data_IF_602572615512
#
_entry.id   IF_602572615512
#
_cell.length_a   1.000
_cell.length_b   1.000
_cell.length_c   1.000
_cell.angle_alpha   90.00
_cell.angle_beta   90.00
_cell.angle_gamma   90.00
#
_symmetry.space_group_name_H-M   'P 1'
#
loop_
_entity.id
_entity.type
_entity.pdbx_description
1 polymer ?
#
# COMPACT_ATOMS: atom_id res chain seq x y z
N UNK A 1 -23.22 41.83 13.12
CA UNK A 1 -24.14 41.54 14.21
C UNK A 1 -24.97 42.43 14.77
N UNK A 2 -23.81 43.89 15.88
CA UNK A 2 -24.68 44.76 16.33
C UNK A 2 -25.11 45.43 15.40
N UNK A 3 -24.58 45.68 13.95
CA UNK A 3 -25.30 46.87 13.04
C UNK A 3 -26.58 46.18 12.52
N UNK A 4 -26.73 44.98 12.43
CA UNK A 4 -28.08 44.24 11.95
C UNK A 4 -29.25 43.83 13.03
N UNK A 5 -28.62 43.97 14.40
CA UNK A 5 -29.79 44.09 15.13
C UNK A 5 -29.73 45.56 16.01
N UNK A 6 -29.58 46.90 14.64
CA UNK A 6 -30.07 47.97 14.96
C UNK A 6 -29.16 49.00 16.30
N UNK A 7 -28.39 48.30 16.89
CA UNK A 7 -27.52 49.05 17.68
C UNK A 7 -26.78 50.56 17.32
N UNK A 8 -27.46 51.82 17.77
CA UNK A 8 -27.07 52.85 17.56
C UNK A 8 -25.56 53.29 17.68
N UNK A 9 -25.07 52.51 17.92
CA UNK A 9 -23.13 53.23 18.24
C UNK A 9 -22.43 52.31 17.71
N UNK A 10 -23.08 51.43 16.98
CA UNK A 10 -22.33 50.07 16.10
C UNK A 10 -21.04 50.18 15.16
N UNK A 11 -21.47 51.46 14.76
CA UNK A 11 -20.43 52.53 13.87
C UNK A 11 -18.98 52.82 14.62
N UNK A 12 -19.17 53.32 15.97
CA UNK A 12 -18.29 53.62 16.73
C UNK A 12 -17.32 53.09 17.73
N UNK A 13 -17.79 52.07 17.26
CA UNK A 13 -16.90 50.66 18.36
C UNK A 13 -15.54 50.24 17.52
N UNK A 14 -14.31 50.35 18.18
CA UNK A 14 -13.06 49.99 17.18
C UNK A 14 -12.52 48.43 17.78
N UNK A 15 -12.66 47.87 16.73
CA UNK A 15 -12.10 46.33 16.87
C UNK A 15 -10.87 45.69 17.92
N UNK A 16 -9.90 46.63 17.98
CA UNK A 16 -9.11 46.53 19.16
C UNK A 16 -9.75 46.67 20.18
N UNK A 17 -10.93 47.23 21.16
CA UNK A 17 -11.12 47.44 22.24
C UNK A 17 -11.19 45.55 22.25
N UNK A 18 -11.87 44.68 21.68
CA UNK A 18 -11.83 43.59 21.97
C UNK A 18 -11.43 42.04 21.56
N UNK A 19 -10.10 42.31 21.26
CA UNK A 19 -8.80 41.65 21.49
C UNK A 19 -8.83 40.56 22.21
N UNK A 20 -8.82 40.85 23.30
CA UNK A 20 -8.77 40.24 24.68
C UNK A 20 -10.08 39.10 24.85
N UNK A 21 -10.64 39.29 23.88
CA UNK A 21 -12.02 38.15 24.06
C UNK A 21 -11.61 37.07 23.41
N UNK A 22 -10.26 36.75 22.71
CA UNK A 22 -10.04 35.72 21.62
C UNK A 22 -9.16 35.13 22.48
N UNK A 23 -8.37 35.26 23.60
CA UNK A 23 -7.16 35.10 24.39
C UNK A 23 -8.03 33.26 25.09
N UNK A 24 -8.92 33.26 25.38
CA UNK A 24 -9.69 32.51 26.03
C UNK A 24 -10.46 31.22 25.69
N UNK A 25 -10.34 30.35 25.90
CA UNK A 25 -11.26 29.29 24.97
C UNK A 25 -12.57 29.04 25.29
N UNK A 26 -12.71 29.84 26.37
CA UNK A 26 -14.48 29.59 27.09
C UNK A 26 -14.60 31.22 26.49
N UNK A 27 -14.00 32.00 26.20
CA UNK A 27 -14.40 33.18 25.62
C UNK A 27 -14.81 32.85 24.16
N UNK A 28 -14.28 32.49 23.46
CA UNK A 28 -14.56 31.93 21.80
C UNK A 28 -16.00 31.16 21.84
N UNK A 29 -16.07 30.26 22.79
CA UNK A 29 -17.61 29.48 22.80
C UNK A 29 -19.08 30.50 23.21
N UNK A 30 -18.22 31.76 24.18
CA UNK A 30 -20.08 32.57 24.30
C UNK A 30 -19.91 33.63 22.87
N UNK A 31 -18.37 33.75 22.11
CA UNK A 31 -18.65 34.37 21.30
C UNK A 31 -19.46 33.66 20.04
N UNK A 32 -19.06 32.98 19.17
CA UNK A 32 -20.00 31.60 18.56
C UNK A 32 -21.41 31.83 19.19
N UNK A 33 -22.02 31.60 20.13
CA UNK A 33 -22.92 31.81 20.66
C UNK A 33 -23.99 33.20 20.23
N UNK A 34 -22.92 34.41 20.91
CA UNK A 34 -23.39 35.65 20.76
C UNK A 34 -23.44 36.02 19.20
N UNK A 35 -22.85 35.28 18.38
CA UNK A 35 -22.87 35.79 17.04
C UNK A 35 -23.73 34.79 16.26
N UNK A 36 -24.24 34.03 16.99
CA UNK A 36 -25.05 32.77 16.22
C UNK A 36 -26.82 32.77 16.76
N UNK A 37 -26.65 33.11 17.63
CA UNK A 37 -28.06 33.70 18.65
C UNK A 37 -29.05 34.86 18.60
N UNK A 38 -28.04 35.53 18.77
CA UNK A 38 -28.63 37.45 18.51
C UNK A 38 -28.64 37.06 17.13
N UNK A 39 -30.17 38.10 16.90
CA UNK A 39 -30.49 38.64 15.74
C UNK A 39 -31.71 39.63 15.99
N UNK A 40 -32.49 39.75 15.29
CA UNK A 40 -33.60 41.45 15.58
C UNK A 40 -34.65 40.77 16.27
N UNK A 41 -34.61 39.41 16.33
CA UNK A 41 -35.98 39.30 17.32
C UNK A 41 -35.37 38.91 19.01
N UNK A 42 -34.34 39.02 19.11
CA UNK A 42 -33.92 39.54 20.57
C UNK A 42 -33.78 41.04 21.30
N UNK A 43 -33.88 42.03 20.11
CA UNK A 43 -33.90 43.56 20.62
C UNK A 43 -35.03 44.14 21.06
N UNK A 44 -35.37 44.56 22.06
CA UNK A 44 -36.87 44.90 22.50
C UNK A 44 -37.26 45.87 21.85
N UNK A 45 -38.76 45.41 21.34
CA UNK A 45 -39.02 46.86 20.97
C UNK A 45 -39.36 48.12 21.62
N UNK A 46 -39.62 49.50 20.95
CA UNK A 46 -40.20 50.98 22.13
C UNK A 46 -41.01 50.72 22.95
N UNK A 47 -42.08 49.62 22.54
CA UNK A 47 -43.50 49.86 23.26
C UNK A 47 -43.19 48.39 24.31
N UNK A 48 -42.46 47.56 24.10
CA UNK A 48 -41.93 46.79 25.27
C UNK A 48 -40.94 47.21 26.03
N UNK A 49 -39.43 47.74 25.62
CA UNK A 49 -38.97 48.89 26.80
C UNK A 49 -39.83 49.99 27.13
N UNK A 50 -40.76 50.01 26.93
CA UNK A 50 -41.76 51.37 28.13
C UNK A 50 -42.73 50.87 28.62
N UNK A 51 -43.00 49.34 28.49
CA UNK A 51 -43.76 48.38 29.06
C UNK A 51 -42.79 47.77 30.29
N UNK A 52 -41.78 47.56 30.29
CA UNK A 52 -40.46 47.05 31.02
C UNK A 52 -40.48 48.43 31.67
N UNK A 53 -39.91 49.41 31.64
CA UNK A 53 -39.75 50.53 32.26
C UNK A 53 -40.78 51.06 33.28
N UNK A 54 -42.18 50.93 33.18
CA UNK A 54 -43.71 51.22 33.55
C UNK A 54 -43.26 50.33 34.64
N UNK A 55 -43.40 48.42 34.15
CA UNK A 55 -42.78 47.61 35.51
C UNK A 55 -41.55 47.70 36.29
N UNK A 56 -40.55 48.19 36.09
CA UNK A 56 -39.34 48.85 36.91
C UNK A 56 -39.92 49.43 37.71
N UNK A 57 -40.80 50.55 37.28
CA UNK A 57 -40.69 52.04 38.29
C UNK A 57 -42.29 51.60 39.04
N UNK A 58 -43.24 50.23 38.89
CA UNK A 58 -44.06 49.67 39.47
C UNK A 58 -43.90 49.08 40.77
N UNK A 59 -42.41 47.95 40.43
CA UNK A 59 -41.94 46.95 40.49
C UNK A 59 -41.24 47.39 42.26
N UNK A 60 -41.71 46.73 43.51
CA UNK A 60 -41.15 46.52 44.00
C UNK A 60 -39.90 44.98 43.69
N UNK A 61 -38.85 44.36 43.92
CA UNK A 61 -38.11 43.90 43.17
C UNK A 61 -38.64 42.50 42.79
N UNK A 62 -39.40 41.84 41.78
CA UNK A 62 -40.14 40.86 41.32
C UNK A 62 -39.55 39.42 41.30
N UNK A 63 -38.21 39.88 41.52
CA UNK A 63 -37.60 38.39 41.26
C UNK A 63 -36.63 39.00 42.04
N UNK A 64 -35.94 39.20 43.30
CA UNK A 64 -34.96 39.52 43.95
C UNK A 64 -34.12 37.71 44.64
N UNK A 65 -32.73 38.08 44.81
CA UNK A 65 -31.86 36.58 45.00
C UNK A 65 -32.58 35.64 45.55
N UNK A 66 -33.31 36.41 46.75
CA UNK A 66 -33.89 35.25 47.51
C UNK A 66 -35.50 34.42 46.65
N UNK A 67 -36.28 35.14 45.66
CA UNK A 67 -37.01 34.22 44.69
C UNK A 67 -36.45 33.63 43.96
N UNK A 68 -35.74 34.28 43.23
CA UNK A 68 -34.43 33.59 42.32
C UNK A 68 -33.96 31.94 42.91
N UNK A 69 -33.73 31.77 44.07
CA UNK A 69 -33.33 31.13 44.71
C UNK A 69 -34.69 30.05 45.02
N UNK A 70 -35.61 30.38 45.74
CA UNK A 70 -36.79 29.61 45.61
C UNK A 70 -37.46 29.09 44.18
N UNK A 71 -37.27 29.81 43.20
CA UNK A 71 -37.54 29.13 41.92
C UNK A 71 -37.01 28.20 41.48
N UNK A 72 -35.26 28.34 41.63
CA UNK A 72 -34.53 27.56 41.27
C UNK A 72 -34.42 26.30 41.98
N UNK A 73 -34.47 26.29 43.25
CA UNK A 73 -34.95 25.25 44.21
C UNK A 73 -36.55 24.47 43.50
N UNK A 74 -37.18 24.81 43.30
CA UNK A 74 -38.56 24.18 42.47
C UNK A 74 -37.58 23.62 41.09
N UNK A 75 -37.33 24.59 40.46
CA UNK A 75 -36.89 24.17 39.09
C UNK A 75 -35.64 23.32 39.44
N UNK A 76 -35.68 21.82 39.84
CA UNK A 76 -35.16 20.57 39.43
C UNK A 76 -34.26 21.06 38.52
N UNK A 77 -32.90 21.06 37.57
CA UNK A 77 -32.84 21.23 36.70
C UNK A 77 -33.76 20.54 35.51
N UNK A 78 -34.10 20.85 34.41
CA UNK A 78 -34.76 19.88 33.30
C UNK A 78 -33.13 19.38 33.22
N UNK A 79 -33.50 17.41 33.44
CA UNK A 79 -32.53 17.53 33.35
C UNK A 79 -32.71 16.91 31.32
N UNK A 80 -31.61 18.28 31.22
CA UNK A 80 -31.38 18.46 29.54
C UNK A 80 -29.92 17.54 29.54
N UNK A 81 -30.33 16.39 28.82
CA UNK A 81 -29.87 15.42 28.15
C UNK A 81 -28.46 14.43 29.02
N UNK A 82 -29.35 13.51 30.13
CA UNK A 82 -29.12 12.48 30.40
C UNK A 82 -29.05 11.42 29.46
N UNK A 83 -29.98 11.15 28.31
CA UNK A 83 -30.40 10.84 26.90
C UNK A 83 -28.81 11.01 26.26
N UNK A 84 -28.82 12.42 25.73
CA UNK A 84 -27.52 11.74 25.32
C UNK A 84 -26.08 11.54 25.34
N UNK A 85 -25.72 11.91 26.98
CA UNK A 85 -24.72 11.27 27.36
C UNK A 85 -24.27 10.13 27.56
N UNK A 86 -25.47 8.94 27.46
CA UNK A 86 -25.40 7.91 27.20
C UNK A 86 -24.94 7.24 25.93
N UNK A 87 -25.62 7.75 25.02
CA UNK A 87 -25.29 7.52 23.48
C UNK A 87 -24.01 8.14 23.07
N UNK A 88 -23.48 9.56 24.28
CA UNK A 88 -22.20 10.07 23.26
C UNK A 88 -21.14 8.63 24.20
N UNK A 89 -21.25 8.27 25.22
CA UNK A 89 -20.42 7.05 25.76
C UNK A 89 -20.43 5.55 25.77
N UNK A 90 -21.49 5.09 24.60
CA UNK A 90 -21.75 4.07 24.47
C UNK A 90 -20.98 4.45 22.67
N UNK A 91 -21.27 5.45 21.71
CA UNK A 91 -20.26 5.30 20.44
C UNK A 91 -18.96 6.10 21.02
N UNK A 92 -18.42 6.54 21.79
CA UNK A 92 -16.90 6.42 22.43
C UNK A 92 -16.21 5.37 22.60
N UNK A 93 -17.39 3.97 23.76
CA UNK A 93 -17.12 3.12 23.54
C UNK A 93 -16.50 2.15 22.53
N UNK A 94 -17.81 2.43 21.68
CA UNK A 94 -17.63 1.82 19.92
C UNK A 94 -16.56 2.12 19.38
N UNK A 95 -16.05 3.44 19.27
CA UNK A 95 -14.62 3.84 18.23
C UNK A 95 -13.73 3.29 18.91
N UNK A 96 -13.36 3.29 20.36
CA UNK A 96 -12.51 2.64 21.23
C UNK A 96 -12.02 1.35 20.74
N UNK A 97 -13.60 0.72 20.75
CA UNK A 97 -13.38 -1.06 20.55
C UNK A 97 -12.32 -0.99 18.57
N UNK A 98 -12.92 0.11 17.71
CA UNK A 98 -12.78 -0.04 16.55
C UNK A 98 -11.31 0.28 16.26
N UNK A 99 -10.48 0.67 17.00
CA UNK A 99 -9.47 1.57 17.11
C UNK A 99 -8.92 0.46 17.33
N UNK A 100 -9.00 -0.56 18.71
CA UNK A 100 -8.18 -1.51 18.89
C UNK A 100 -8.33 -2.99 18.21
N UNK A 101 -9.50 -2.63 17.47
CA UNK A 101 -9.55 -3.90 16.00
C UNK A 101 -8.44 -3.15 15.34
N UNK A 102 -8.63 -2.25 14.24
CA UNK A 102 -7.59 -1.51 13.71
C UNK A 102 -6.03 -1.75 14.05
N UNK A 103 -6.55 -1.74 15.40
CA UNK A 103 -4.29 -1.78 16.09
C UNK A 103 -3.91 -3.18 15.60
N UNK A 104 -5.23 -4.11 15.97
CA UNK A 104 -4.80 -5.30 15.84
C UNK A 104 -4.60 -5.90 14.26
N UNK A 105 -5.49 -5.40 13.51
CA UNK A 105 -5.32 -5.88 11.89
C UNK A 105 -3.89 -5.08 11.15
N UNK A 106 -3.55 -3.68 11.98
CA UNK A 106 -2.90 -3.25 11.63
C UNK A 106 -0.60 -4.52 11.98
N UNK A 107 -0.66 -4.96 13.17
CA UNK A 107 0.19 -6.06 13.34
C UNK A 107 0.07 -7.21 12.49
N UNK A 108 -1.34 -7.50 12.17
CA UNK A 108 -1.32 -8.60 11.03
C UNK A 108 -0.73 -8.21 10.09
N UNK A 109 -1.14 -7.39 9.46
CA UNK A 109 -0.69 -6.64 8.26
C UNK A 109 0.68 -6.50 8.40
N UNK A 110 1.13 -6.27 9.48
CA UNK A 110 2.97 -5.39 9.39
C UNK A 110 3.60 -6.84 9.59
N UNK A 111 3.07 -7.89 10.08
CA UNK A 111 3.68 -9.11 10.47
C UNK A 111 4.08 -9.73 9.06
N UNK A 112 2.40 -10.16 8.42
CA UNK A 112 2.06 -10.77 6.74
C UNK A 112 3.66 -9.85 5.69
N UNK A 113 3.74 -8.65 6.05
CA UNK A 113 4.60 -7.98 4.80
C UNK A 113 5.81 -8.03 5.46
N UNK A 114 6.46 -8.27 6.74
CA UNK A 114 7.69 -8.44 7.12
C UNK A 114 7.83 -10.06 6.41
N UNK A 115 7.09 -10.75 6.35
CA UNK A 115 7.02 -12.50 6.32
C UNK A 115 7.65 -12.49 4.68
N UNK A 116 6.56 -11.57 3.72
CA UNK A 116 6.71 -11.65 2.62
C UNK A 116 7.78 -11.05 2.04
N UNK A 117 8.64 -9.47 2.93
CA UNK A 117 9.67 -9.15 2.42
C UNK A 117 10.83 -9.84 2.69
N UNK A 118 11.20 -10.76 3.47
CA UNK A 118 11.53 -11.82 3.86
C UNK A 118 12.00 -12.72 2.68
N UNK A 119 10.55 -13.28 1.95
CA UNK A 119 10.81 -14.25 1.30
C UNK A 119 10.91 -13.70 -0.68
N UNK A 120 11.11 -12.24 -0.33
CA UNK A 120 11.09 -11.97 -1.47
C UNK A 120 12.97 -11.12 -1.86
N UNK A 121 13.28 -11.04 -0.54
CA UNK A 121 14.81 -10.94 -0.45
C UNK A 121 15.52 -12.19 -0.49
N UNK A 122 14.83 -13.45 -0.19
CA UNK A 122 15.80 -14.71 -0.48
C UNK A 122 15.38 -15.27 -1.51
N UNK A 123 14.25 -14.76 -2.74
CA UNK A 123 13.27 -15.09 -4.04
C UNK A 123 14.52 -13.96 -5.01
N UNK A 124 15.22 -12.96 -4.99
CA UNK A 124 15.55 -11.98 -5.75
C UNK A 124 16.60 -12.46 -6.07
N UNK A 125 17.76 -13.37 -5.47
CA UNK A 125 19.20 -13.75 -5.64
C UNK A 125 19.08 -15.22 -6.48
N UNK A 126 18.05 -15.95 -6.29
CA UNK A 126 17.51 -17.32 -7.31
C UNK A 126 17.30 -17.23 -8.75
N UNK A 127 17.09 -16.10 -9.53
CA UNK A 127 17.10 -16.03 -10.70
C UNK A 127 18.45 -15.90 -11.28
N UNK A 128 19.48 -14.76 -10.81
CA UNK A 128 20.67 -15.27 -11.33
C UNK A 128 21.78 -15.92 -10.94
N UNK A 129 20.99 -17.06 -9.91
CA UNK A 129 22.00 -18.28 -9.31
C UNK A 129 21.62 -18.89 -10.39
N UNK A 130 20.20 -19.34 -10.79
CA UNK A 130 19.95 -20.37 -12.05
C UNK A 130 20.68 -20.23 -13.20
N UNK A 131 20.75 -18.56 -13.78
CA UNK A 131 21.15 -18.56 -14.38
C UNK A 131 22.44 -18.88 -14.70
N UNK A 132 23.32 -18.23 -13.75
CA UNK A 132 24.55 -18.33 -13.50
C UNK A 132 25.03 -19.95 -13.92
N UNK A 133 24.29 -20.94 -13.17
CA UNK A 133 24.42 -22.54 -13.48
C UNK A 133 24.07 -23.24 -14.90
N UNK A 134 23.04 -22.50 -15.10
CA UNK A 134 22.33 -22.98 -16.74
C UNK A 134 23.66 -22.24 -17.74
N UNK A 135 24.14 -21.32 -17.32
CA UNK A 135 25.32 -20.70 -18.85
C UNK A 135 26.56 -21.76 -18.72
N UNK A 136 26.96 -21.76 -17.34
CA UNK A 136 27.88 -23.13 -17.04
C UNK A 136 27.74 -24.44 -17.59
N UNK A 137 26.74 -25.14 -17.23
CA UNK A 137 26.44 -26.03 -17.95
C UNK A 137 25.98 -25.84 -19.68
N UNK A 138 25.44 -25.22 -20.03
CA UNK A 138 25.25 -24.61 -21.54
C UNK A 138 26.88 -24.35 -22.38
N UNK A 139 27.51 -23.96 -21.64
CA UNK A 139 29.62 -23.82 -21.61
C UNK A 139 29.74 -25.39 -22.32
N UNK A 140 29.75 -25.98 -20.78
CA UNK A 140 30.50 -27.75 -21.18
C UNK A 140 29.58 -28.62 -22.20
N UNK A 141 28.12 -27.91 -22.19
CA UNK A 141 27.47 -28.81 -23.37
C UNK A 141 28.16 -28.40 -24.70
N UNK A 142 28.09 -27.55 -24.94
CA UNK A 142 28.69 -26.62 -25.92
C UNK A 142 30.23 -27.22 -26.83
N UNK A 143 30.92 -26.96 -25.44
CA UNK A 143 32.56 -27.58 -25.95
C UNK A 143 32.14 -29.03 -25.98
N UNK A 144 31.35 -30.02 -25.33
CA UNK A 144 31.52 -31.32 -25.31
C UNK A 144 30.69 -32.03 -27.03
N UNK A 145 30.07 -31.00 -27.33
CA UNK A 145 29.39 -30.53 -28.95
C UNK A 145 30.65 -30.51 -30.15
N UNK A 146 31.38 -29.48 -29.67
CA UNK A 146 32.55 -29.32 -30.37
C UNK A 146 33.27 -30.66 -30.64
N UNK A 147 33.60 -31.48 -29.10
CA UNK A 147 34.96 -31.95 -29.72
C UNK A 147 33.89 -33.34 -30.23
N UNK A 148 33.35 -33.88 -29.49
CA UNK A 148 32.57 -35.08 -30.43
C UNK A 148 32.28 -34.76 -31.83
N UNK A 149 31.78 -33.41 -32.99
CA UNK A 149 31.87 -33.12 -34.05
C UNK A 149 33.22 -33.18 -34.41
N UNK A 150 34.22 -32.71 -33.98
CA UNK A 150 35.41 -33.18 -34.41
C UNK A 150 36.14 -34.39 -34.70
N UNK A 151 35.48 -35.40 -33.82
CA UNK A 151 35.92 -36.96 -33.48
C UNK A 151 35.21 -37.59 -34.47
N UNK A 152 33.83 -37.21 -34.80
CA UNK A 152 33.37 -37.97 -35.85
C UNK A 152 33.59 -37.04 -37.41
N UNK A 153 33.90 -36.09 -37.37
CA UNK A 153 34.66 -35.81 -38.75
C UNK A 153 35.84 -36.70 -38.95
N UNK A 154 36.55 -36.18 -37.72
CA UNK A 154 37.86 -37.75 -38.24
C UNK A 154 37.96 -38.91 -38.40
N UNK A 155 36.56 -39.92 -37.53
CA UNK A 155 36.62 -41.26 -37.90
C UNK A 155 36.17 -41.03 -39.33
N UNK A 156 35.28 -40.49 -39.42
CA UNK A 156 34.45 -40.17 -41.01
C UNK A 156 35.51 -40.43 -42.41
N UNK A 157 36.83 -39.22 -41.95
CA UNK A 157 38.18 -39.44 -42.79
C UNK A 157 38.80 -40.70 -42.50
N UNK A 158 38.97 -41.18 -41.66
CA UNK A 158 39.56 -42.80 -41.54
C UNK A 158 38.72 -43.73 -42.10
N UNK A 159 37.05 -43.88 -41.76
CA UNK A 159 36.50 -44.62 -42.80
C UNK A 159 36.42 -44.52 -44.08
N UNK A 160 36.88 -43.17 -44.75
CA UNK A 160 36.66 -42.82 -46.00
C UNK A 160 37.80 -43.25 -46.78
N UNK A 161 39.38 -43.24 -46.07
CA UNK A 161 40.34 -44.03 -46.33
C UNK A 161 40.88 -45.39 -46.37
N UNK A 162 40.04 -46.05 -45.35
CA UNK A 162 40.05 -47.40 -45.26
C UNK A 162 39.30 -48.00 -46.46
N UNK A 163 37.57 -47.28 -46.70
CA UNK A 163 36.90 -47.45 -48.08
C UNK A 163 38.21 -47.57 -49.44
N UNK A 164 38.44 -46.67 -49.19
CA UNK A 164 39.61 -45.90 -50.03
C UNK A 164 40.69 -47.21 -50.19
N UNK A 165 41.32 -47.94 -49.27
CA UNK A 165 41.99 -48.53 -49.37
C UNK A 165 41.84 -49.82 -49.89
N UNK A 166 40.31 -50.42 -49.28
CA UNK A 166 39.53 -51.53 -49.13
C UNK A 166 39.25 -51.41 -51.40
N UNK A 167 38.81 -50.51 -51.89
CA UNK A 167 38.65 -50.37 -53.21
C UNK A 167 39.40 -50.82 -54.18
N UNK A 168 40.92 -50.40 -53.29
CA UNK A 168 42.08 -50.35 -54.28
C UNK A 168 42.71 -51.91 -53.75
N UNK A 169 42.17 -52.64 -52.94
CA UNK A 169 42.90 -53.91 -52.61
C UNK A 169 41.84 -54.75 -53.43
N UNK A 170 40.41 -54.86 -53.54
CA UNK A 170 39.76 -55.28 -54.41
C UNK A 170 40.17 -55.16 -55.78
N UNK A 171 40.46 -54.00 -56.24
CA UNK A 171 40.51 -54.10 -57.75
C UNK A 171 42.13 -54.84 -58.04
N UNK A 172 42.61 -54.89 -57.20
CA UNK A 172 44.02 -55.74 -57.64
C UNK A 172 43.79 -57.15 -57.68
N UNK A 173 42.42 -57.77 -56.72
CA UNK A 173 41.59 -59.25 -57.02
C UNK A 173 40.93 -58.87 -58.40
N UNK A 174 40.26 -58.01 -58.48
CA UNK A 174 39.04 -57.83 -59.65
C UNK A 174 40.32 -57.75 -61.13
N UNK A 175 41.72 -57.34 -61.06
CA UNK A 175 41.94 -57.62 -62.16
C UNK A 175 42.75 -58.88 -62.64
N UNK A 176 42.75 -59.76 -61.41
CA UNK A 176 43.11 -60.80 -61.55
C UNK A 176 41.71 -61.72 -61.99
N UNK A 177 40.97 -61.62 -61.76
CA UNK A 177 39.50 -62.51 -62.76
C UNK A 177 39.34 -61.95 -63.59
N UNK A 178 39.58 -60.88 -64.06
CA UNK A 178 39.21 -60.82 -66.00
C UNK A 178 40.16 -60.58 -67.09
N UNK A 179 41.32 -60.95 -66.16
CA UNK A 179 42.34 -61.68 -67.14
C UNK A 179 42.29 -62.93 -67.26
N UNK A 180 42.36 -63.50 -68.98
CA UNK A 180 42.72 -65.06 -69.30
C UNK A 180 42.59 -65.93 -68.23
N UNK A 181 42.17 -67.07 -68.51
CA UNK A 181 42.77 -68.16 -67.80
C UNK A 181 44.05 -68.92 -68.42
N UNK A 182 44.81 -68.61 -67.33
CA UNK A 182 46.17 -69.34 -66.75
C UNK A 182 47.09 -69.01 -65.43
N UNK A 183 46.79 -68.12 -65.09
CA UNK A 183 47.22 -67.77 -63.52
C UNK A 183 46.45 -67.28 -62.68
N UNK A 184 45.95 -68.21 -62.06
CA UNK A 184 45.64 -68.19 -60.50
C UNK A 184 46.09 -66.99 -59.57
N UNK A 185 45.54 -65.97 -58.61
CA UNK A 185 46.30 -64.91 -57.70
C UNK A 185 46.89 -66.23 -56.60
N UNK A 186 47.90 -66.45 -56.75
CA UNK A 186 48.68 -67.00 -55.47
C UNK A 186 48.92 -65.75 -54.28
N UNK A 187 47.97 -66.29 -52.60
CA UNK A 187 48.42 -65.57 -51.69
C UNK A 187 49.92 -66.24 -51.35
N UNK A 188 50.30 -65.05 -51.20
CA UNK A 188 51.74 -64.63 -50.76
C UNK A 188 52.04 -65.78 -49.00
N UNK A 189 51.02 -66.41 -48.46
CA UNK A 189 50.99 -67.05 -47.33
C UNK A 189 51.29 -68.51 -47.88
N UNK A 190 51.30 -68.69 -49.04
CA UNK A 190 51.59 -69.90 -49.75
C UNK A 190 53.02 -70.33 -50.07
N UNK A 191 53.88 -69.47 -49.97
CA UNK A 191 55.25 -69.39 -49.98
C UNK A 191 55.86 -69.99 -49.38
N UNK A 192 56.80 -71.14 -48.99
CA UNK A 192 57.69 -71.81 -47.92
C UNK A 192 58.79 -70.42 -47.62
N UNK A 193 58.85 -70.54 -46.33
CA UNK A 193 60.39 -69.72 -46.47
C UNK A 193 61.23 -70.40 -45.97
N UNK A 194 62.22 -70.27 -47.09
CA UNK A 194 63.65 -70.64 -46.51
C UNK A 194 64.44 -69.72 -46.11
#
# INVERSE_FOLDING_TARGET
>A
ILKRTGYFKANSLNGEDFDWLFETLENKSFLEWFCTALNEHNVLSEEELQSFNALQKLSKPMLGEEALNEILKISKPLDLNTNNCEEEEETLKMLENEFQALKKIKQIKLHRRNELQIMASANSFLPLKVKESGEEELKILKDGQGNFTAMNIKINNELQTLTEGVKKLASFFAVAAGQDLDSHPVLLTQLPLD
#
